data_IF_846046720816
#
_entry.id   IF_846046720816
#
_cell.length_a   1.000
_cell.length_b   1.000
_cell.length_c   1.000
_cell.angle_alpha   90.00
_cell.angle_beta   90.00
_cell.angle_gamma   90.00
#
_symmetry.space_group_name_H-M   'P 1'
#
loop_
_entity.id
_entity.type
_entity.pdbx_description
1 polymer ?
#
# COMPACT_ATOMS: atom_id res chain seq x y z
N UNK A 1 32.96 16.20 20.33
CA UNK A 1 33.89 15.32 19.20
C UNK A 1 33.11 15.68 18.37
N UNK A 2 33.55 15.68 17.07
CA UNK A 2 32.98 15.85 15.88
C UNK A 2 33.00 14.98 14.89
N UNK A 3 31.72 13.91 14.68
CA UNK A 3 31.29 13.80 12.76
C UNK A 3 32.38 12.14 12.72
N UNK A 4 31.51 11.48 12.01
CA UNK A 4 31.67 10.69 10.98
C UNK A 4 30.19 10.11 10.54
N UNK A 5 29.86 10.39 9.24
CA UNK A 5 28.81 9.80 8.19
C UNK A 5 29.50 8.85 7.90
N UNK A 6 28.90 7.73 6.92
CA UNK A 6 29.62 6.42 6.56
C UNK A 6 28.32 6.98 5.01
N UNK A 7 29.35 7.52 3.54
CA UNK A 7 29.09 7.93 2.41
C UNK A 7 28.60 6.09 1.69
N UNK A 8 27.42 6.01 1.01
CA UNK A 8 27.71 4.93 -0.03
C UNK A 8 28.55 5.42 -1.66
N UNK A 9 29.65 5.19 -1.89
CA UNK A 9 29.88 5.24 -3.24
C UNK A 9 28.84 4.33 -4.47
N UNK A 10 28.16 5.13 -4.73
CA UNK A 10 27.32 5.37 -6.44
C UNK A 10 28.58 4.83 -7.49
N UNK A 11 28.99 3.56 -7.95
CA UNK A 11 29.71 3.36 -8.79
C UNK A 11 28.37 3.62 -10.08
N UNK A 12 28.23 4.88 -10.67
CA UNK A 12 27.77 5.01 -11.75
C UNK A 12 28.54 4.73 -13.05
N UNK A 13 28.75 3.35 -13.56
CA UNK A 13 29.42 2.93 -14.60
C UNK A 13 28.78 3.33 -15.87
N UNK A 14 30.16 4.34 -16.92
CA UNK A 14 29.28 4.66 -18.12
C UNK A 14 30.03 4.24 -18.80
N UNK A 15 29.00 3.33 -19.63
CA UNK A 15 29.66 2.49 -21.05
C UNK A 15 29.17 4.01 -21.73
N UNK A 16 30.69 4.29 -22.51
CA UNK A 16 30.95 5.13 -23.73
C UNK A 16 32.05 5.11 -24.14
N UNK A 17 32.92 4.47 -24.80
CA UNK A 17 34.19 5.18 -25.46
C UNK A 17 34.08 5.91 -26.77
N UNK A 18 34.38 6.97 -26.61
CA UNK A 18 35.08 8.08 -27.75
C UNK A 18 36.24 8.97 -27.25
N UNK A 19 37.01 9.05 -27.96
CA UNK A 19 37.84 10.01 -27.72
C UNK A 19 37.78 11.84 -28.22
N UNK A 20 38.39 12.12 -27.52
CA UNK A 20 38.74 13.55 -27.67
C UNK A 20 37.74 15.03 -27.87
N UNK A 21 38.18 15.91 -27.46
CA UNK A 21 38.01 17.37 -27.35
C UNK A 21 36.96 18.04 -26.42
N UNK A 22 37.53 18.72 -25.50
CA UNK A 22 36.75 19.84 -24.60
C UNK A 22 36.42 20.80 -25.45
N UNK A 23 34.83 21.20 -25.98
CA UNK A 23 34.48 22.44 -25.81
C UNK A 23 33.47 22.56 -24.79
N UNK A 24 33.74 23.49 -24.16
CA UNK A 24 33.39 24.21 -23.01
C UNK A 24 31.94 24.71 -23.51
N UNK A 25 31.06 24.53 -23.85
CA UNK A 25 29.56 25.42 -23.86
C UNK A 25 28.60 25.21 -22.70
N UNK A 26 28.26 26.42 -23.29
CA UNK A 26 27.36 27.22 -21.46
C UNK A 26 25.91 26.47 -22.31
N UNK A 27 24.74 26.31 -20.79
CA UNK A 27 23.56 25.89 -21.09
C UNK A 27 22.88 26.76 -21.74
N UNK A 28 22.83 26.76 -23.16
CA UNK A 28 21.46 27.25 -23.98
C UNK A 28 20.62 26.13 -23.30
N UNK A 29 19.96 27.52 -22.84
CA UNK A 29 18.07 26.78 -22.10
C UNK A 29 17.46 26.86 -23.72
N UNK A 30 17.21 25.07 -24.12
CA UNK A 30 16.80 24.75 -25.51
C UNK A 30 15.27 24.81 -24.75
N UNK A 31 14.44 25.17 -25.38
CA UNK A 31 13.03 25.22 -25.08
C UNK A 31 12.19 23.76 -25.34
N UNK A 32 11.45 23.57 -24.14
CA UNK A 32 10.80 22.39 -24.41
C UNK A 32 9.86 22.08 -25.08
N UNK A 33 10.14 21.50 -26.19
CA UNK A 33 9.44 20.95 -27.00
C UNK A 33 8.77 20.20 -26.35
N UNK A 34 7.08 20.22 -26.29
CA UNK A 34 5.84 19.40 -25.60
C UNK A 34 5.86 18.48 -25.60
N UNK A 35 6.66 17.91 -26.87
CA UNK A 35 6.33 16.45 -27.49
C UNK A 35 7.32 15.34 -27.73
N UNK A 36 8.47 15.60 -26.85
CA UNK A 36 9.66 14.78 -26.53
C UNK A 36 9.28 14.07 -26.05
N UNK A 37 8.38 12.67 -27.18
CA UNK A 37 8.36 11.13 -26.22
C UNK A 37 9.57 10.52 -25.40
N UNK A 38 9.09 10.63 -23.73
CA UNK A 38 9.52 10.56 -23.01
C UNK A 38 9.61 8.67 -22.68
N UNK A 39 11.27 8.45 -22.85
CA UNK A 39 11.62 7.05 -22.72
C UNK A 39 11.97 7.02 -21.23
N UNK A 40 11.28 5.60 -20.60
CA UNK A 40 11.50 5.56 -19.00
C UNK A 40 13.01 4.72 -19.62
N UNK A 41 13.53 5.17 -18.73
CA UNK A 41 15.47 4.94 -18.34
C UNK A 41 15.57 4.75 -16.73
N UNK A 42 16.88 4.30 -16.62
CA UNK A 42 17.22 4.16 -15.47
C UNK A 42 17.98 5.56 -14.89
N UNK A 43 17.78 6.07 -15.82
CA UNK A 43 18.28 8.02 -15.57
C UNK A 43 16.90 8.62 -15.28
N UNK A 44 15.88 8.33 -16.10
CA UNK A 44 14.99 8.95 -16.16
C UNK A 44 14.02 7.87 -15.63
N UNK A 45 13.39 7.74 -14.63
CA UNK A 45 12.52 6.51 -13.87
C UNK A 45 11.00 6.84 -14.13
N UNK A 46 10.08 7.55 -15.39
CA UNK A 46 9.19 7.72 -15.15
C UNK A 46 8.27 7.32 -15.18
N UNK A 47 8.01 5.61 -14.63
CA UNK A 47 7.16 4.59 -13.86
C UNK A 47 7.51 4.32 -12.46
N UNK A 48 8.72 4.91 -12.16
CA UNK A 48 9.02 4.88 -11.00
C UNK A 48 10.22 3.14 -11.19
N UNK A 49 10.76 2.67 -10.20
CA UNK A 49 11.55 1.66 -10.70
C UNK A 49 10.68 0.15 -9.74
N UNK A 50 11.50 -0.89 -10.23
CA UNK A 50 10.61 -2.43 -10.65
C UNK A 50 10.80 -2.65 -8.93
N UNK A 51 10.12 -3.08 -8.03
CA UNK A 51 10.21 -3.39 -6.53
C UNK A 51 10.60 -4.80 -6.66
N UNK A 52 11.10 -5.38 -5.81
CA UNK A 52 11.83 -6.88 -5.56
C UNK A 52 13.08 -7.29 -6.82
N UNK A 53 13.53 -6.62 -7.90
CA UNK A 53 14.41 -7.07 -8.75
C UNK A 53 16.27 -6.94 -8.02
N UNK A 54 16.62 -8.08 -8.50
CA UNK A 54 17.89 -8.50 -7.57
C UNK A 54 19.17 -8.99 -8.47
N UNK A 55 19.84 -9.23 -8.48
CA UNK A 55 21.66 -9.27 -9.39
C UNK A 55 22.09 -9.78 -8.17
N UNK A 56 22.31 -11.71 -7.83
CA UNK A 56 23.00 -12.18 -6.96
C UNK A 56 22.22 -11.20 -5.45
N UNK A 57 23.09 -11.26 -5.26
CA UNK A 57 22.96 -10.77 -3.48
C UNK A 57 22.66 -9.09 -3.27
N UNK A 58 22.41 -8.27 -4.65
CA UNK A 58 22.20 -6.95 -4.48
C UNK A 58 20.95 -6.58 -5.02
N UNK A 59 20.13 -5.79 -4.18
CA UNK A 59 19.39 -4.93 -4.65
C UNK A 59 19.39 -4.31 -6.40
N UNK A 60 19.00 -4.20 -7.38
CA UNK A 60 19.15 -3.79 -8.68
C UNK A 60 18.04 -2.57 -8.83
N UNK A 61 18.31 -1.76 -9.03
CA UNK A 61 17.40 -0.27 -9.30
C UNK A 61 17.03 -0.44 -11.33
N UNK A 62 15.83 -0.81 -11.08
CA UNK A 62 15.39 -0.83 -12.84
C UNK A 62 14.36 -0.85 -13.42
N UNK A 63 14.04 0.51 -13.98
CA UNK A 63 13.25 1.52 -13.93
C UNK A 63 11.97 0.49 -14.95
N UNK A 64 11.13 0.96 -14.73
CA UNK A 64 9.56 0.21 -15.11
C UNK A 64 9.61 0.91 -16.32
N UNK A 65 9.61 -0.02 -17.65
CA UNK A 65 9.23 0.28 -19.50
C UNK A 65 8.05 0.89 -19.40
N UNK A 66 6.72 0.45 -18.35
CA UNK A 66 5.37 1.11 -18.57
C UNK A 66 4.56 1.07 -16.62
N UNK A 67 3.80 1.78 -16.56
CA UNK A 67 2.91 2.10 -15.35
C UNK A 67 2.83 0.93 -15.24
N UNK A 68 3.09 0.47 -13.74
CA UNK A 68 2.18 -0.53 -12.87
C UNK A 68 0.71 -0.62 -13.27
N UNK A 69 0.11 -1.50 -13.38
CA UNK A 69 -1.63 -2.08 -13.36
C UNK A 69 -1.72 -1.91 -12.22
N UNK A 70 -3.02 -1.93 -11.87
CA UNK A 70 -3.45 -1.41 -10.25
C UNK A 70 -4.05 -2.66 -10.58
N UNK A 71 -4.14 -3.11 -8.90
CA UNK A 71 -4.88 -4.87 -8.38
C UNK A 71 -5.93 -5.00 -8.75
N UNK A 72 -6.18 -6.52 -9.13
CA UNK A 72 -7.88 -6.33 -9.84
C UNK A 72 -8.85 -6.18 -7.98
N UNK A 73 -9.67 -5.99 -8.03
CA UNK A 73 -10.77 -5.77 -7.17
C UNK A 73 -11.74 -6.35 -7.26
N UNK A 74 -11.88 -7.76 -8.48
CA UNK A 74 -12.96 -8.80 -8.64
C UNK A 74 -11.72 -10.07 -8.56
N UNK A 75 -11.83 -10.91 -7.53
CA UNK A 75 -11.09 -12.50 -7.73
C UNK A 75 -11.19 -13.16 -8.71
N UNK A 76 -12.57 -13.78 -9.13
CA UNK A 76 -13.14 -13.75 -10.25
C UNK A 76 -12.08 -13.28 -11.31
N UNK A 77 -12.30 -11.90 -11.90
CA UNK A 77 -11.20 -11.34 -13.00
C UNK A 77 -9.80 -11.59 -12.48
N UNK A 78 -9.81 -11.49 -11.59
CA UNK A 78 -7.64 -11.91 -11.06
C UNK A 78 -7.84 -13.60 -11.74
N UNK A 79 -8.12 -14.16 -11.20
CA UNK A 79 -8.34 -15.72 -11.74
C UNK A 79 -8.27 -16.17 -13.47
N UNK A 80 -9.25 -15.28 -14.02
CA UNK A 80 -9.17 -15.36 -15.17
C UNK A 80 -7.49 -14.76 -16.32
N UNK A 81 -7.45 -13.79 -15.35
CA UNK A 81 -6.11 -12.64 -16.21
C UNK A 81 -4.68 -13.22 -15.70
N UNK A 82 -4.58 -13.58 -14.60
CA UNK A 82 -3.85 -14.84 -13.97
C UNK A 82 -3.14 -15.88 -14.64
N UNK A 83 -4.40 -16.87 -15.18
CA UNK A 83 -4.13 -17.60 -16.12
C UNK A 83 -3.16 -16.88 -17.49
N UNK A 84 -3.70 -15.70 -18.33
CA UNK A 84 -3.58 -15.02 -19.92
C UNK A 84 -2.25 -14.57 -19.74
N UNK A 85 -1.89 -13.93 -18.55
CA UNK A 85 -0.97 -13.20 -17.86
C UNK A 85 0.57 -14.48 -17.71
N UNK A 86 0.33 -15.74 -16.90
CA UNK A 86 0.78 -16.28 -17.01
C UNK A 86 2.03 -17.40 -18.36
N UNK A 87 0.50 -17.41 -18.45
CA UNK A 87 0.94 -18.29 -20.27
C UNK A 87 1.85 -16.86 -20.83
N UNK A 88 1.49 -15.44 -20.94
CA UNK A 88 2.03 -14.43 -22.30
C UNK A 88 3.66 -14.33 -21.42
N UNK A 89 4.05 -14.53 -20.05
CA UNK A 89 4.81 -14.45 -18.61
C UNK A 89 6.18 -15.27 -19.74
N UNK A 90 5.10 -16.79 -19.39
CA UNK A 90 6.38 -17.89 -19.85
C UNK A 90 6.44 -18.22 -21.35
N UNK A 91 5.67 -17.85 -22.29
CA UNK A 91 6.02 -17.76 -24.06
C UNK A 91 6.93 -16.84 -24.22
N UNK A 92 7.07 -15.19 -23.25
CA UNK A 92 8.53 -14.49 -23.68
C UNK A 92 9.07 -15.24 -22.56
N UNK A 93 9.97 -15.80 -21.74
CA UNK A 93 10.74 -16.05 -21.08
C UNK A 93 11.00 -17.64 -21.74
N UNK A 94 10.86 -17.97 -22.75
CA UNK A 94 10.64 -18.98 -23.69
C UNK A 94 11.61 -18.60 -24.94
N UNK A 95 10.80 -17.35 -25.32
CA UNK A 95 11.13 -16.79 -26.73
C UNK A 95 12.90 -16.14 -26.24
N UNK A 96 13.12 -15.87 -24.86
CA UNK A 96 14.14 -15.14 -24.45
C UNK A 96 15.38 -16.26 -24.65
N UNK A 97 15.01 -17.13 -23.75
CA UNK A 97 15.69 -18.23 -23.50
C UNK A 97 16.47 -18.87 -24.73
N UNK A 98 15.08 -19.27 -26.03
CA UNK A 98 15.85 -19.75 -27.13
C UNK A 98 16.63 -18.77 -27.81
N UNK A 99 15.98 -17.27 -28.19
CA UNK A 99 17.25 -16.47 -28.73
C UNK A 99 18.25 -15.74 -28.44
N UNK A 100 18.39 -16.21 -27.35
CA UNK A 100 19.97 -15.25 -26.46
C UNK A 100 20.95 -16.93 -25.88
N UNK A 101 20.35 -17.74 -25.58
CA UNK A 101 20.73 -19.15 -25.73
C UNK A 101 21.10 -19.39 -24.12
N UNK A 102 20.39 -18.42 -23.31
CA UNK A 102 20.40 -18.18 -21.63
C UNK A 102 19.88 -19.19 -21.22
N UNK A 103 20.27 -19.98 -19.16
CA UNK A 103 19.44 -20.23 -18.45
C UNK A 103 18.45 -19.43 -17.88
N UNK A 104 17.36 -19.91 -18.06
CA UNK A 104 16.18 -19.05 -17.31
C UNK A 104 15.50 -20.14 -16.40
N UNK A 105 14.83 -19.95 -15.63
CA UNK A 105 14.25 -20.43 -14.86
C UNK A 105 13.28 -19.80 -14.07
N UNK A 106 12.11 -20.03 -14.29
CA UNK A 106 10.77 -19.05 -13.69
C UNK A 106 9.90 -19.58 -12.96
N UNK A 107 8.93 -19.26 -11.98
CA UNK A 107 8.40 -19.81 -11.59
C UNK A 107 7.53 -18.87 -10.89
N UNK A 108 5.86 -19.05 -10.96
CA UNK A 108 4.52 -18.92 -10.87
C UNK A 108 3.49 -19.41 -10.03
N UNK A 109 2.69 -18.78 -8.70
CA UNK A 109 1.59 -19.11 -7.96
C UNK A 109 0.53 -18.00 -8.35
N UNK A 110 -0.87 -18.47 -7.74
CA UNK A 110 -1.71 -17.56 -7.39
C UNK A 110 -1.87 -18.17 -5.91
N UNK A 111 -2.41 -17.68 -4.89
CA UNK A 111 -2.33 -18.33 -4.16
C UNK A 111 -3.96 -19.23 -3.76
N UNK A 112 -4.84 -18.92 -4.55
CA UNK A 112 -6.41 -18.95 -4.58
C UNK A 112 -6.34 -20.01 -5.92
N UNK A 113 -5.17 -20.30 -6.25
CA UNK A 113 -5.50 -21.64 -7.60
C UNK A 113 -5.50 -23.19 -6.48
N UNK A 114 -6.25 -23.61 -7.30
CA UNK A 114 -5.99 -25.07 -6.58
C UNK A 114 -5.39 -26.00 -7.52
N UNK A 115 -4.36 -25.80 -8.18
CA UNK A 115 -3.61 -26.36 -8.99
C UNK A 115 -2.23 -25.88 -8.39
N UNK A 116 -1.03 -26.80 -8.60
CA UNK A 116 0.08 -26.61 -8.06
C UNK A 116 0.76 -24.76 -8.74
N UNK A 117 1.99 -24.57 -8.56
CA UNK A 117 2.59 -23.43 -9.28
C UNK A 117 2.74 -24.09 -10.58
N UNK A 118 3.03 -22.93 -11.36
CA UNK A 118 3.15 -23.47 -13.12
C UNK A 118 5.08 -22.62 -13.21
N UNK A 119 5.26 -23.26 -14.01
CA UNK A 119 6.75 -23.00 -14.02
C UNK A 119 7.32 -23.18 -15.30
N UNK A 120 8.43 -22.44 -15.95
CA UNK A 120 9.61 -22.86 -17.01
C UNK A 120 11.03 -23.02 -16.74
N UNK A 121 11.50 -23.91 -17.03
CA UNK A 121 12.77 -24.09 -17.44
C UNK A 121 13.27 -24.23 -18.81
N UNK A 122 13.92 -22.87 -19.25
CA UNK A 122 14.83 -22.91 -20.37
C UNK A 122 15.32 -24.53 -20.78
N UNK A 123 15.28 -24.70 -21.94
CA UNK A 123 16.03 -26.08 -22.98
C UNK A 123 17.88 -26.11 -22.40
N UNK A 124 18.03 -25.00 -22.07
CA UNK A 124 19.62 -25.50 -21.90
C UNK A 124 19.48 -25.73 -20.47
N UNK A 125 18.99 -25.39 -19.62
CA UNK A 125 18.68 -25.56 -17.92
C UNK A 125 18.69 -27.01 -18.07
N UNK A 126 17.47 -27.37 -18.78
CA UNK A 126 16.63 -28.21 -18.46
C UNK A 126 17.81 -30.11 -19.02
N UNK A 127 18.77 -29.12 -19.93
CA UNK A 127 20.11 -30.27 -20.40
C UNK A 127 21.13 -30.48 -19.58
N UNK A 128 21.55 -28.95 -19.48
CA UNK A 128 23.28 -29.16 -18.42
C UNK A 128 22.95 -29.58 -17.29
N UNK A 129 21.92 -29.64 -16.70
CA UNK A 129 21.96 -29.63 -15.04
C UNK A 129 20.05 -30.33 -14.65
N UNK A 130 20.03 -30.67 -14.78
CA UNK A 130 18.55 -31.80 -14.89
C UNK A 130 18.58 -32.02 -13.30
N UNK A 131 19.52 -32.56 -12.90
CA UNK A 131 18.96 -33.00 -11.23
C UNK A 131 18.81 -31.78 -10.43
N UNK A 132 19.81 -31.00 -10.79
CA UNK A 132 20.20 -29.49 -9.40
C UNK A 132 18.31 -28.66 -10.04
N UNK A 133 17.94 -28.80 -11.20
CA UNK A 133 16.67 -28.17 -11.82
C UNK A 133 15.34 -28.92 -10.57
N UNK A 134 15.54 -29.98 -10.87
CA UNK A 134 14.39 -31.00 -9.81
C UNK A 134 14.92 -30.32 -8.35
N UNK A 135 15.79 -30.22 -8.09
CA UNK A 135 16.33 -29.53 -6.07
C UNK A 135 15.66 -28.48 -6.02
N UNK A 136 15.72 -27.55 -7.15
CA UNK A 136 15.46 -26.42 -7.43
C UNK A 136 14.19 -26.39 -7.13
N UNK A 137 13.25 -27.20 -8.13
CA UNK A 137 11.61 -27.51 -7.98
C UNK A 137 10.85 -27.93 -6.91
N UNK A 138 11.66 -28.42 -6.25
CA UNK A 138 11.50 -29.39 -4.64
C UNK A 138 11.07 -27.74 -4.25
N UNK A 139 12.31 -27.35 -3.76
CA UNK A 139 12.37 -25.95 -2.66
C UNK A 139 11.39 -25.10 -3.21
N UNK A 140 11.28 -24.39 -4.26
CA UNK A 140 9.98 -23.74 -4.66
C UNK A 140 8.81 -24.15 -4.61
N UNK A 141 8.70 -25.84 -4.43
CA UNK A 141 7.51 -26.41 -4.72
C UNK A 141 6.91 -26.05 -3.01
N UNK A 142 7.99 -26.47 -2.12
CA UNK A 142 7.79 -26.22 -0.61
C UNK A 142 7.70 -25.28 -0.01
N UNK A 143 8.39 -24.28 -0.28
CA UNK A 143 8.17 -22.36 -0.33
C UNK A 143 6.71 -22.32 -0.76
N UNK A 144 6.22 -22.41 -1.81
CA UNK A 144 5.00 -22.03 -2.14
C UNK A 144 4.03 -22.46 -1.51
N UNK A 145 3.82 -23.76 -1.31
CA UNK A 145 3.25 -24.35 -0.09
C UNK A 145 2.92 -23.64 1.04
N UNK A 146 4.09 -23.73 1.64
CA UNK A 146 4.17 -22.73 3.09
C UNK A 146 3.50 -21.30 2.83
N UNK A 147 3.99 -20.52 1.91
CA UNK A 147 3.03 -19.08 1.63
C UNK A 147 1.89 -19.67 1.37
N UNK A 148 1.35 -20.49 0.84
CA UNK A 148 0.04 -20.60 0.45
C UNK A 148 -0.92 -20.56 2.11
N UNK A 149 0.01 -21.49 2.91
CA UNK A 149 -0.76 -22.09 3.87
C UNK A 149 -0.73 -20.88 4.81
N UNK A 150 0.21 -19.98 4.88
CA UNK A 150 0.09 -18.44 5.66
C UNK A 150 -0.95 -17.63 5.41
N UNK A 151 -1.18 -17.14 3.77
CA UNK A 151 -1.72 -16.54 3.50
C UNK A 151 -3.58 -17.42 3.29
N UNK A 152 -3.29 -18.67 3.80
CA UNK A 152 -4.86 -18.79 4.01
C UNK A 152 -5.23 -18.72 5.72
N UNK A 153 -4.23 -18.80 6.66
CA UNK A 153 -3.93 -18.36 7.92
C UNK A 153 -4.43 -16.78 7.85
N UNK A 154 -3.82 -15.80 7.14
CA UNK A 154 -4.12 -14.66 7.12
C UNK A 154 -5.18 -14.14 6.72
N UNK A 155 -5.91 -14.53 5.85
CA UNK A 155 -7.41 -14.43 5.44
C UNK A 155 -8.41 -14.96 6.57
N UNK A 156 -8.31 -15.69 7.20
CA UNK A 156 -9.18 -16.09 8.09
C UNK A 156 -8.79 -15.57 9.65
N UNK A 157 -7.35 -14.69 9.70
CA UNK A 157 -7.45 -14.08 10.97
C UNK A 157 -8.17 -12.54 10.63
N UNK A 158 -8.11 -11.96 8.94
CA UNK A 158 -8.75 -10.52 8.79
C UNK A 158 -9.75 -10.72 9.17
N UNK A 159 -10.85 -12.09 8.38
CA UNK A 159 -12.20 -12.18 8.49
C UNK A 159 -12.80 -12.05 9.81
N UNK A 160 -11.82 -12.78 11.38
CA UNK A 160 -12.10 -12.97 12.46
C UNK A 160 -11.71 -11.36 12.93
N UNK A 161 -11.15 -10.59 12.35
CA UNK A 161 -10.87 -9.05 13.06
C UNK A 161 -12.38 -8.21 12.21
N UNK A 162 -12.18 -8.73 11.17
CA UNK A 162 -13.37 -7.82 10.44
C UNK A 162 -14.55 -7.69 11.29
N UNK A 163 -15.23 -9.25 11.95
CA UNK A 163 -16.22 -9.81 12.27
C UNK A 163 -16.25 -8.67 14.00
N UNK A 164 -14.88 -8.92 14.44
CA UNK A 164 -14.48 -8.05 15.62
C UNK A 164 -14.76 -6.75 16.19
N UNK A 165 -14.14 -6.35 14.78
CA UNK A 165 -14.73 -4.68 14.70
C UNK A 165 -15.83 -4.29 14.44
N UNK A 166 -16.82 -4.97 13.55
CA UNK A 166 -18.41 -4.91 13.56
C UNK A 166 -19.30 -4.90 14.65
N UNK A 167 -18.54 -5.79 15.60
CA UNK A 167 -19.84 -6.23 16.48
C UNK A 167 -18.64 -4.66 17.67
N UNK A 168 -17.71 -4.95 17.88
CA UNK A 168 -17.45 -3.28 18.60
C UNK A 168 -18.14 -1.73 17.75
N UNK A 169 -18.18 -1.77 16.45
CA UNK A 169 -18.64 -0.25 16.05
C UNK A 169 -20.30 -1.15 15.99
N UNK A 170 -21.25 -2.31 16.28
CA UNK A 170 -22.40 -2.04 16.87
C UNK A 170 -22.47 -1.65 18.46
N UNK A 171 -21.32 -2.05 19.18
CA UNK A 171 -21.67 -1.94 20.61
C UNK A 171 -21.90 -0.57 21.05
N UNK A 172 -20.61 0.36 20.14
CA UNK A 172 -20.79 1.51 20.31
C UNK A 172 -21.61 2.42 19.61
N UNK A 173 -22.69 1.88 18.89
CA UNK A 173 -23.69 2.63 18.03
C UNK A 173 -24.87 2.56 19.12
N UNK A 174 -24.86 1.19 19.88
CA UNK A 174 -26.03 0.80 21.15
C UNK A 174 -25.67 1.87 21.92
N UNK A 175 -24.53 2.39 22.14
CA UNK A 175 -24.10 3.15 23.43
C UNK A 175 -24.57 4.30 23.37
N UNK A 176 -23.87 4.82 22.04
CA UNK A 176 -24.31 6.24 21.30
C UNK A 176 -25.47 6.83 21.33
N UNK A 177 -26.52 5.54 21.08
CA UNK A 177 -27.82 5.70 20.93
C UNK A 177 -28.57 6.03 22.41
N UNK A 178 -28.06 5.13 23.10
CA UNK A 178 -28.55 5.25 24.50
C UNK A 178 -27.94 6.29 25.19
N UNK A 179 -26.78 6.58 24.86
CA UNK A 179 -26.33 8.19 25.38
C UNK A 179 -27.28 9.68 25.00
N UNK A 180 -27.52 9.42 23.59
CA UNK A 180 -28.49 10.43 22.93
C UNK A 180 -29.64 10.95 23.85
N UNK A 181 -30.07 9.34 24.17
CA UNK A 181 -31.17 9.13 24.62
C UNK A 181 -31.14 9.74 25.95
N UNK A 182 -30.43 9.73 26.83
CA UNK A 182 -30.03 10.09 28.35
C UNK A 182 -30.36 11.71 27.93
N UNK A 183 -29.09 11.94 26.77
CA UNK A 183 -28.73 13.73 26.42
C UNK A 183 -30.13 14.42 26.17
N UNK A 184 -31.01 13.73 25.72
CA UNK A 184 -32.03 14.37 24.62
C UNK A 184 -33.23 14.44 26.20
N UNK A 185 -33.29 13.22 27.30
CA UNK A 185 -34.08 13.73 28.38
C UNK A 185 -33.88 14.98 29.18
N UNK A 186 -32.33 14.82 29.44
CA UNK A 186 -31.66 15.95 30.26
C UNK A 186 -31.62 17.16 29.95
N UNK A 187 -31.80 17.44 28.76
CA UNK A 187 -31.80 18.78 27.64
C UNK A 187 -33.06 19.31 28.30
N UNK A 188 -34.17 17.94 27.86
CA UNK A 188 -35.74 18.72 27.68
C UNK A 188 -36.12 18.78 29.29
N UNK A 189 -35.38 18.45 30.53
CA UNK A 189 -35.39 18.42 32.21
C UNK A 189 -34.82 19.74 32.29
N UNK A 190 -34.29 20.22 31.91
CA UNK A 190 -32.82 21.56 31.97
C UNK A 190 -34.13 22.52 30.94
N UNK A 191 -34.50 22.43 30.12
CA UNK A 191 -35.60 23.61 29.92
C UNK A 191 -36.71 23.39 30.09
N UNK A 192 -37.14 22.51 30.59
CA UNK A 192 -38.54 22.25 31.58
C UNK A 192 -38.53 23.30 33.02
N UNK A 193 -36.86 23.20 33.34
CA UNK A 193 -36.45 23.45 34.89
C UNK A 193 -36.31 25.19 34.47
N UNK A 194 -35.82 25.82 33.35
CA UNK A 194 -35.67 27.46 32.75
C UNK A 194 -36.80 27.70 32.77
N UNK A 195 -37.96 27.58 31.89
CA UNK A 195 -39.44 27.71 31.52
C UNK A 195 -39.99 28.01 33.03
N UNK A 196 -39.24 26.94 34.21
CA UNK A 196 -39.92 27.47 35.42
C UNK A 196 -39.45 28.19 36.11
N UNK A 197 -38.28 28.45 36.28
CA UNK A 197 -36.94 29.68 37.01
C UNK A 197 -37.70 30.61 36.34
N UNK A 198 -38.34 31.33 35.07
CA UNK A 198 -38.24 32.17 34.36
C UNK A 198 -39.53 32.85 34.38
N UNK A 199 -40.76 31.74 34.62
CA UNK A 199 -42.03 32.09 35.08
C UNK A 199 -42.10 32.95 36.31
N UNK A 200 -40.98 31.60 37.58
CA UNK A 200 -41.04 32.43 38.78
C UNK A 200 -40.62 33.60 38.94
N UNK A 201 -39.05 34.51 37.97
CA UNK A 201 -38.73 35.13 38.52
C UNK A 201 -39.67 36.79 37.77
N UNK A 202 -40.54 36.69 36.40
CA UNK A 202 -42.05 36.62 35.79
C UNK A 202 -42.62 37.27 36.95
N UNK A 203 -43.07 36.17 38.06
CA UNK A 203 -43.78 36.88 39.05
C UNK A 203 -43.32 36.87 40.11
N UNK A 204 -41.77 37.25 40.17
CA UNK A 204 -41.18 38.18 41.52
C UNK A 204 -41.11 39.50 41.00
N UNK A 205 -41.13 39.49 39.92
CA UNK A 205 -40.70 41.04 38.90
C UNK A 205 -42.18 41.81 39.06
N UNK A 206 -43.40 41.09 39.53
CA UNK A 206 -44.87 41.79 39.35
C UNK A 206 -45.45 41.93 40.55
N UNK A 207 -44.76 41.45 41.87
CA UNK A 207 -44.76 41.59 43.16
C UNK A 207 -43.61 42.98 43.36
N UNK A 208 -42.39 43.65 42.62
CA UNK A 208 -41.52 44.31 42.87
C UNK A 208 -40.41 43.55 43.76
N UNK A 209 -40.15 41.98 43.75
CA UNK A 209 -38.91 42.10 43.91
C UNK A 209 -37.78 42.10 42.63
N UNK A 210 -36.82 42.51 43.22
CA UNK A 210 -35.64 42.94 42.38
C UNK A 210 -34.03 42.02 43.06
N UNK A 211 -33.47 41.22 42.22
CA UNK A 211 -32.58 40.38 42.18
C UNK A 211 -31.41 41.56 42.89
N UNK A 212 -30.66 42.17 43.81
CA UNK A 212 -30.34 43.05 44.12
C UNK A 212 -30.38 43.58 45.86
N UNK A 213 -32.11 43.56 45.65
CA UNK A 213 -32.30 43.89 47.39
C UNK A 213 -32.61 43.38 48.26
N UNK A 214 -31.28 43.19 48.79
CA UNK A 214 -31.10 41.88 49.56
C UNK A 214 -30.77 43.54 50.51
N UNK A 215 -31.39 43.62 52.14
CA UNK A 215 -30.87 44.21 52.94
C UNK A 215 -29.48 43.56 53.40
N UNK A 216 -28.73 44.48 53.72
CA UNK A 216 -27.40 44.53 54.16
C UNK A 216 -27.53 44.31 56.05
N UNK A 217 -28.07 43.55 56.18
CA UNK A 217 -27.90 43.20 57.60
C UNK A 217 -26.79 44.06 58.51
N UNK A 218 -27.17 45.09 59.11
CA UNK A 218 -25.92 45.61 60.09
C UNK A 218 -25.16 44.86 60.40
N UNK A 219 -24.05 44.76 60.59
CA UNK A 219 -23.21 43.82 61.65
C UNK A 219 -23.57 44.97 62.93
N UNK A 220 -23.67 44.71 64.28
CA UNK A 220 -23.58 44.88 65.57
C UNK A 220 -23.38 43.86 66.44
#
# INVERSE_FOLDING_TARGET
MTASNPSPDEDIISDDESEGEEIVTKPSAKPTNKNARTYASNRNPVHGFIDGVGRGNRVLKMARRRALKTVFTDQSQASSNWRRLTRDFITRAEDISNRTASWLYVAAHNPSAGQPFTHFASRRLRMEAPKDLQKIHQHVASMMTVLKRADRANSIQHEKDKEQSLLKIKQIEDQLTAANEVARKAEAEAQALREEAAARDRLLRQYGWSPGNVPTQAAT
#
